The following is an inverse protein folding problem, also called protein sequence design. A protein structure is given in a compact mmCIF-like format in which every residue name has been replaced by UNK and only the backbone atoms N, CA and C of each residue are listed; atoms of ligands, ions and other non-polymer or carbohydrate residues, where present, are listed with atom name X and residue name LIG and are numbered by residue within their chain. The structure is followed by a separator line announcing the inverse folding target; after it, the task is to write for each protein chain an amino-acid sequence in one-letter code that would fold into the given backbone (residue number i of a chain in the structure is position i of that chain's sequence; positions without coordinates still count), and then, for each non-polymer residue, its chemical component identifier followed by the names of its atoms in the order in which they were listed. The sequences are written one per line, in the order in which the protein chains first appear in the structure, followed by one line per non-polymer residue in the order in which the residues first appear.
data_IF_387352849097
#
_entry.id   IF_387352849097
#
_cell.length_a   1.000
_cell.length_b   1.000
_cell.length_c   1.000
_cell.angle_alpha   90.00
_cell.angle_beta   90.00
_cell.angle_gamma   90.00
#
_symmetry.space_group_name_H-M   'P 1'
#
loop_
_entity.id
_entity.type
_entity.pdbx_description
1 polymer ?
#
# COMPACT_ATOMS: atom_id res chain seq x y z
N UNK A 1 -3.75 -17.10 -2.65
CA UNK A 1 -2.70 -16.92 -2.21
C UNK A 1 -3.34 -16.27 -0.50
N UNK A 2 -3.27 -16.82 0.55
CA UNK A 2 -3.50 -16.09 1.72
C UNK A 2 -2.66 -15.02 2.28
N UNK A 3 -2.61 -13.75 1.94
CA UNK A 3 -1.44 -12.50 2.29
C UNK A 3 -2.86 -12.18 2.86
N UNK A 4 -2.55 -11.66 4.60
CA UNK A 4 -3.11 -10.77 5.35
C UNK A 4 -3.22 -9.52 4.89
N UNK A 5 -1.70 -9.06 4.94
CA UNK A 5 -1.34 -7.81 4.88
C UNK A 5 -0.96 -7.47 3.47
N UNK A 6 -2.05 -6.80 2.52
CA UNK A 6 -1.76 -6.55 1.36
C UNK A 6 -1.22 -5.49 0.88
N UNK A 7 -1.06 -4.11 1.59
CA UNK A 7 -0.64 -2.36 1.41
C UNK A 7 0.83 -2.26 2.08
N UNK A 8 1.35 -3.50 3.38
CA UNK A 8 1.96 -2.82 4.69
C UNK A 8 3.30 -2.67 3.00
N UNK A 9 3.89 -1.39 3.68
CA UNK A 9 4.96 -0.81 2.90
C UNK A 9 6.72 -1.69 3.74
N UNK A 10 6.52 -2.29 4.56
CA UNK A 10 7.36 -3.16 5.16
C UNK A 10 7.53 -4.39 4.85
N UNK A 11 7.97 -5.03 3.41
CA UNK A 11 8.04 -5.84 2.65
C UNK A 11 9.44 -6.72 2.60
N UNK A 12 10.32 -7.71 2.35
CA UNK A 12 11.47 -8.24 2.08
C UNK A 12 11.12 -9.02 0.55
N UNK A 13 11.77 -9.14 -0.57
CA UNK A 13 11.83 -10.13 -1.43
C UNK A 13 13.54 -10.44 -1.25
N UNK A 14 13.06 -11.62 -2.02
CA UNK A 14 14.49 -12.31 -2.68
C UNK A 14 15.15 -11.46 -3.89
N UNK A 15 16.44 -11.39 -4.31
CA UNK A 15 16.40 -10.99 -5.63
C UNK A 15 15.86 -12.08 -7.12
N UNK A 16 16.32 -13.54 -6.68
CA UNK A 16 15.42 -14.10 -7.48
C UNK A 16 13.80 -14.22 -7.64
N UNK A 17 12.76 -13.88 -7.34
CA UNK A 17 11.78 -13.21 -6.70
C UNK A 17 11.69 -12.12 -7.52
N UNK A 18 12.21 -10.89 -7.56
CA UNK A 18 12.10 -9.56 -8.14
C UNK A 18 12.14 -9.71 -9.75
N UNK A 19 13.06 -10.35 -9.68
CA UNK A 19 13.62 -10.78 -11.18
C UNK A 19 12.12 -11.74 -12.07
N UNK A 20 11.57 -11.99 -11.52
CA UNK A 20 10.24 -12.79 -12.02
C UNK A 20 9.31 -12.17 -12.09
N UNK A 21 8.96 -10.86 -11.42
CA UNK A 21 7.80 -9.95 -11.22
C UNK A 21 8.17 -8.71 -12.57
N UNK A 22 7.36 -8.77 -13.13
CA UNK A 22 6.87 -7.70 -13.86
C UNK A 22 6.15 -6.91 -13.44
N UNK A 23 6.76 -5.64 -12.72
CA UNK A 23 6.28 -4.64 -11.92
C UNK A 23 6.30 -3.17 -12.98
N UNK A 24 5.25 -2.15 -13.09
CA UNK A 24 5.13 -1.52 -13.89
C UNK A 24 4.28 -0.18 -13.00
N UNK A 25 3.52 -0.74 -12.15
CA UNK A 25 2.51 0.26 -11.61
C UNK A 25 3.93 1.13 -11.12
N UNK A 26 2.97 2.40 -11.13
CA UNK A 26 3.51 3.34 -9.76
C UNK A 26 2.85 3.82 -8.40
N UNK A 27 3.29 4.90 -7.34
CA UNK A 27 2.46 4.98 -6.43
C UNK A 27 2.25 3.49 -5.54
N UNK A 28 0.59 3.68 -5.02
CA UNK A 28 0.03 2.87 -4.32
C UNK A 28 -0.23 1.59 -5.29
N UNK A 29 -0.70 1.99 -6.11
CA UNK A 29 -0.89 1.06 -7.32
C UNK A 29 0.28 -0.33 -7.17
N UNK A 30 1.28 0.11 -7.23
CA UNK A 30 2.12 -1.10 -6.66
C UNK A 30 1.88 -2.16 -6.08
N UNK A 31 0.85 -2.06 -5.21
CA UNK A 31 0.62 -2.77 -3.55
C UNK A 31 -0.26 -4.15 -4.58
N UNK A 32 -1.09 -3.42 -5.73
CA UNK A 32 -1.88 -4.88 -5.84
C UNK A 32 -1.33 -5.67 -7.40
N UNK A 33 -0.29 -4.61 -8.02
CA UNK A 33 0.79 -5.47 -9.08
C UNK A 33 1.81 -6.52 -8.25
N UNK A 34 2.20 -6.14 -7.28
CA UNK A 34 2.86 -7.46 -6.71
C UNK A 34 2.23 -8.47 -6.29
N UNK A 35 0.72 -8.40 -5.60
CA UNK A 35 -0.17 -9.64 -5.55
C UNK A 35 -0.81 -10.49 -6.44
N UNK A 36 -0.35 -9.48 -7.69
CA UNK A 36 -0.42 -10.17 -8.77
C UNK A 36 0.19 -11.21 -9.18
N UNK A 37 1.61 -10.83 -9.89
CA UNK A 37 2.71 -10.97 -9.40
C UNK A 37 3.46 -12.27 -8.92
N UNK A 38 3.10 -12.24 -7.83
CA UNK A 38 3.37 -13.09 -6.65
C UNK A 38 2.35 -14.10 -7.07
N UNK A 39 1.04 -14.14 -7.36
CA UNK A 39 0.02 -15.14 -7.71
C UNK A 39 0.49 -15.78 -9.01
N UNK A 40 1.01 -15.10 -10.22
CA UNK A 40 1.27 -15.44 -11.15
C UNK A 40 2.15 -16.55 -11.68
N UNK A 41 2.94 -15.56 -10.89
CA UNK A 41 4.81 -16.65 -10.85
C UNK A 41 4.55 -17.62 -9.88
N UNK A 42 3.72 -17.91 -8.92
CA UNK A 42 3.05 -19.26 -7.93
C UNK A 42 4.57 -19.28 -7.20
N UNK A 43 5.00 -17.67 -6.63
CA UNK A 43 5.95 -17.19 -5.56
C UNK A 43 5.97 -17.89 -4.33
N UNK A 44 6.62 -18.42 -3.66
CA UNK A 44 6.30 -18.71 -2.12
C UNK A 44 6.07 -17.40 -1.65
N UNK A 45 5.25 -17.26 -0.37
CA UNK A 45 5.29 -15.89 0.53
C UNK A 45 4.77 -16.46 1.98
N UNK A 46 5.06 -15.56 2.89
CA UNK A 46 4.61 -15.63 4.10
C UNK A 46 4.39 -14.77 4.63
N UNK A 47 3.28 -14.46 5.81
CA UNK A 47 2.90 -13.14 6.58
C UNK A 47 3.50 -13.47 8.09
N UNK A 48 4.49 -12.20 8.43
CA UNK A 48 4.95 -12.43 9.79
C UNK A 48 4.26 -11.28 10.56
N UNK A 49 3.44 -11.84 11.33
CA UNK A 49 3.61 -11.02 12.49
C UNK A 49 4.63 -9.96 13.41
N UNK A 50 4.25 -8.55 13.04
CA UNK A 50 5.23 -7.60 13.75
C UNK A 50 4.26 -7.05 14.27
N UNK A 51 5.04 -6.73 15.58
CA UNK A 51 4.78 -5.68 16.80
C UNK A 51 5.46 -4.45 16.53
N UNK A 52 4.49 -3.35 16.68
CA UNK A 52 5.26 -1.82 16.61
C UNK A 52 4.71 -1.48 18.14
N UNK A 53 5.80 -1.52 18.53
CA UNK A 53 5.74 -0.21 19.97
C UNK A 53 4.85 0.60 19.97
N UNK A 54 4.98 1.57 18.83
CA UNK A 54 4.47 3.19 18.39
C UNK A 54 3.40 2.51 17.18
N UNK A 55 2.21 2.88 17.53
CA UNK A 55 1.15 2.85 16.58
C UNK A 55 1.13 4.80 16.59
N UNK A 56 1.20 5.09 15.17
CA UNK A 56 0.68 6.45 14.50
C UNK A 56 -0.99 6.28 14.04
N UNK A 57 -1.88 6.70 14.63
CA UNK A 57 -2.93 6.42 14.16
C UNK A 57 -3.17 7.20 12.77
N UNK A 58 -3.71 6.29 11.59
CA UNK A 58 -3.76 6.97 10.41
C UNK A 58 -4.98 7.82 10.10
N UNK A 59 -4.96 8.60 8.71
CA UNK A 59 -5.91 9.27 8.36
C UNK A 59 -7.19 8.38 8.11
N UNK A 60 -8.12 8.88 9.24
CA UNK A 60 -9.77 8.22 8.80
C UNK A 60 -10.03 8.68 7.85
N UNK A 61 -11.33 7.99 7.29
CA UNK A 61 -12.36 8.22 6.67
C UNK A 61 -12.92 9.80 6.56
N UNK A 62 -13.21 10.81 7.70
CA UNK A 62 -13.47 11.59 8.48
C UNK A 62 -12.35 12.55 8.49
N UNK A 63 -11.12 12.13 8.63
CA UNK A 63 -9.52 13.17 8.08
C UNK A 63 -9.65 13.26 6.60
N UNK A 64 -10.02 12.57 5.88
CA UNK A 64 -10.56 12.77 4.36
C UNK A 64 -11.36 13.46 4.24
N UNK A 65 -12.36 13.30 4.07
CA UNK A 65 -13.42 14.07 4.25
C UNK A 65 -13.26 15.93 4.66
N UNK A 66 -12.61 15.74 6.00
CA UNK A 66 -12.18 17.13 6.20
C UNK A 66 -11.34 18.06 5.55
N UNK A 67 -10.18 17.24 5.34
CA UNK A 67 -9.42 17.94 4.49
C UNK A 67 -9.89 18.33 2.94
N UNK A 68 -10.55 17.55 2.52
CA UNK A 68 -11.54 17.47 1.05
C UNK A 68 -12.67 18.87 0.89
N UNK A 69 -12.97 18.79 2.25
CA UNK A 69 -14.24 20.16 2.48
C UNK A 69 -12.91 21.47 2.78
N UNK A 70 -11.82 21.78 3.26
CA UNK A 70 -10.94 22.71 3.64
C UNK A 70 -10.44 23.10 2.40
N UNK A 71 -10.13 22.38 1.66
CA UNK A 71 -9.38 22.12 0.06
C UNK A 71 -10.66 22.95 -0.47
N UNK A 72 -12.00 22.96 -0.33
CA UNK A 72 -13.18 23.13 -1.19
C UNK A 72 -12.88 24.75 -0.69
N UNK A 73 -13.05 24.94 0.49
CA UNK A 73 -13.38 26.45 1.13
C UNK A 73 -11.60 27.21 0.75
N UNK A 74 -10.69 26.86 0.76
CA UNK A 74 -9.63 27.57 0.62
C UNK A 74 -9.62 28.42 -0.95
N UNK A 75 -10.14 27.13 -2.30
CA UNK A 75 -10.68 27.16 -3.68
C UNK A 75 -11.54 28.89 -3.86
N UNK A 76 -12.48 28.33 -2.84
CA UNK A 76 -13.68 29.51 -2.88
C UNK A 76 -13.09 31.11 -2.36
N UNK A 77 -12.10 31.21 -1.83
CA UNK A 77 -11.62 32.44 -0.99
C UNK A 77 -10.34 32.86 -1.76
N UNK A 78 -10.04 31.83 -2.62
CA UNK A 78 -8.62 32.56 -3.68
C UNK A 78 -9.19 32.75 -5.18
N UNK A 79 -10.64 33.01 -5.08
CA UNK A 79 -11.48 33.50 -6.13
C UNK A 79 -12.38 34.80 -5.71
#
# INVERSE_FOLDING_TARGET
TKLKDTESGYKAFSAKAVKKMDLKATCYHIESEIIYEVGKNKLKCTTINIESPVYRKGVTVWGGIKNFVHLLKKKKGDL
#
